data_IF_852709861711
#
_entry.id   IF_852709861711
#
_cell.length_a   1.000
_cell.length_b   1.000
_cell.length_c   1.000
_cell.angle_alpha   90.00
_cell.angle_beta   90.00
_cell.angle_gamma   90.00
#
_symmetry.space_group_name_H-M   'P 1'
#
loop_
_entity.id
_entity.type
_entity.pdbx_description
1 polymer ?
#
# COMPACT_ATOMS: atom_id res chain seq x y z
N UNK A 1 12.33 34.19 38.59
CA UNK A 1 12.02 34.07 36.78
C UNK A 1 12.26 32.72 36.40
N UNK A 2 11.89 31.13 36.78
CA UNK A 2 12.09 30.30 36.35
C UNK A 2 10.72 29.59 36.16
N UNK A 3 9.59 29.82 36.81
CA UNK A 3 8.16 29.02 36.98
C UNK A 3 7.55 29.06 35.80
N UNK A 4 7.22 30.28 35.09
CA UNK A 4 6.80 30.81 33.85
C UNK A 4 7.57 29.95 32.62
N UNK A 5 8.60 29.61 32.02
CA UNK A 5 9.74 29.06 31.33
C UNK A 5 9.28 27.41 31.25
N UNK A 6 8.80 26.52 32.33
CA UNK A 6 8.95 25.53 32.03
C UNK A 6 7.11 25.02 31.74
N UNK A 7 6.43 26.15 31.94
CA UNK A 7 4.81 25.90 31.61
C UNK A 7 5.04 25.68 30.08
N UNK A 8 4.99 26.83 29.50
CA UNK A 8 5.22 26.77 27.86
C UNK A 8 6.04 25.74 27.70
N UNK A 9 7.11 25.35 27.55
CA UNK A 9 7.75 24.39 27.00
C UNK A 9 6.75 23.07 27.50
N UNK A 10 6.32 22.90 28.46
CA UNK A 10 5.15 21.45 28.97
C UNK A 10 4.22 22.04 28.02
N UNK A 11 3.66 22.95 27.27
CA UNK A 11 2.42 23.10 26.69
C UNK A 11 2.65 22.72 24.67
N UNK A 12 4.34 23.08 24.66
CA UNK A 12 4.32 23.12 23.07
C UNK A 12 4.73 21.77 23.00
N UNK A 13 5.23 20.76 23.98
CA UNK A 13 5.43 19.12 24.01
C UNK A 13 4.43 18.52 23.83
N UNK A 14 3.22 19.01 24.41
CA UNK A 14 1.81 18.24 24.32
C UNK A 14 1.06 18.77 23.49
N UNK A 15 1.13 19.67 22.51
CA UNK A 15 0.57 20.11 21.46
C UNK A 15 1.31 19.15 20.21
N UNK A 16 2.41 18.97 20.30
CA UNK A 16 3.05 18.46 19.19
C UNK A 16 2.82 16.96 18.77
N UNK A 17 2.19 16.12 20.28
CA UNK A 17 1.50 15.19 20.03
C UNK A 17 -0.07 14.97 19.47
N UNK A 18 -0.65 16.38 19.61
CA UNK A 18 -2.30 16.11 18.86
C UNK A 18 -1.87 16.68 17.32
N UNK A 19 -0.77 17.44 16.49
CA UNK A 19 -0.52 17.53 15.61
C UNK A 19 0.11 17.19 14.58
N UNK A 20 0.80 15.57 15.27
CA UNK A 20 1.41 14.79 14.26
C UNK A 20 0.79 14.23 13.63
N UNK A 21 1.51 13.98 12.21
CA UNK A 21 0.36 13.24 11.10
C UNK A 21 0.26 11.78 11.31
N UNK A 22 -1.07 11.16 11.40
CA UNK A 22 -0.97 9.92 12.01
C UNK A 22 -0.36 8.89 10.35
N UNK A 23 -0.05 7.28 11.00
CA UNK A 23 0.47 6.83 10.31
C UNK A 23 0.02 6.64 9.23
N UNK A 24 -1.10 6.38 8.50
CA UNK A 24 -1.63 6.96 6.78
C UNK A 24 -1.66 7.79 6.44
N UNK A 25 -1.47 8.78 7.30
CA UNK A 25 -0.81 10.25 6.78
C UNK A 25 0.78 10.67 5.87
N UNK A 26 1.39 9.58 7.38
CA UNK A 26 2.51 9.36 7.25
C UNK A 26 3.23 8.45 5.54
N UNK A 27 2.47 7.78 6.04
CA UNK A 27 2.62 6.46 4.50
C UNK A 27 2.55 7.10 3.26
N UNK A 28 1.03 7.79 3.20
CA UNK A 28 0.38 8.34 1.81
C UNK A 28 1.41 9.61 1.24
N UNK A 29 2.15 10.31 2.02
CA UNK A 29 2.94 11.11 2.09
C UNK A 29 4.31 11.00 1.68
N UNK A 30 4.67 9.74 2.19
CA UNK A 30 6.01 9.04 1.81
C UNK A 30 6.59 8.97 0.40
N UNK A 31 7.64 9.71 0.12
CA UNK A 31 8.06 9.65 -1.33
C UNK A 31 9.20 8.31 -1.71
N UNK A 32 8.67 7.42 -2.32
CA UNK A 32 9.81 6.86 -2.11
C UNK A 32 10.85 6.12 -3.06
N UNK A 33 10.72 7.65 -3.90
CA UNK A 33 11.86 8.01 -4.97
C UNK A 33 12.63 9.40 -4.40
N UNK A 34 12.72 10.14 -3.64
CA UNK A 34 13.28 10.72 -2.73
C UNK A 34 12.72 12.07 -2.37
N UNK A 35 13.10 13.18 -2.03
CA UNK A 35 12.56 13.99 -1.38
C UNK A 35 11.45 15.09 -2.68
N UNK A 36 12.25 15.12 -4.11
CA UNK A 36 11.44 15.57 -5.29
C UNK A 36 10.59 14.60 -5.94
N UNK A 37 10.31 13.44 -5.43
CA UNK A 37 9.83 12.23 -5.64
C UNK A 37 8.15 12.51 -5.61
N UNK A 38 7.61 11.71 -6.55
CA UNK A 38 5.47 11.86 -6.13
C UNK A 38 5.69 11.21 -4.88
N UNK A 39 4.75 11.44 -3.49
CA UNK A 39 4.28 10.84 -2.76
C UNK A 39 3.62 9.16 -3.21
N UNK A 40 3.60 8.30 -2.23
CA UNK A 40 3.12 6.98 -2.56
C UNK A 40 1.62 7.13 -2.95
N UNK A 41 1.20 7.84 -2.15
CA UNK A 41 -0.64 8.25 -2.85
C UNK A 41 -1.22 8.61 -3.96
N UNK A 42 0.14 9.68 -4.43
CA UNK A 42 0.29 9.96 -5.59
C UNK A 42 0.17 8.65 -6.84
N UNK A 43 1.34 8.24 -6.29
CA UNK A 43 1.63 7.41 -7.13
C UNK A 43 1.25 5.92 -7.39
N UNK A 44 0.48 5.53 -6.34
CA UNK A 44 -1.12 4.87 -6.32
C UNK A 44 -1.87 5.20 -7.10
N UNK A 45 -2.58 6.59 -7.12
CA UNK A 45 -3.69 7.14 -7.71
C UNK A 45 -3.36 7.55 -9.17
N UNK A 46 -2.06 7.10 -9.72
CA UNK A 46 -2.35 7.33 -11.38
C UNK A 46 -1.54 6.14 -11.71
N UNK A 47 -1.82 4.64 -10.78
CA UNK A 47 -1.25 3.64 -11.53
C UNK A 47 -2.10 2.88 -12.35
N UNK A 48 -1.80 2.33 -13.45
CA UNK A 48 -2.69 2.33 -14.99
C UNK A 48 -3.17 0.82 -14.17
N UNK A 49 -4.90 1.00 -14.63
CA UNK A 49 -5.95 0.14 -13.99
C UNK A 49 -6.12 0.37 -12.91
N UNK A 50 -5.84 0.93 -12.22
CA UNK A 50 -6.40 1.15 -10.54
C UNK A 50 -8.20 1.45 -10.96
N UNK A 51 -8.50 0.95 -10.09
CA UNK A 51 -10.22 1.06 -9.51
C UNK A 51 -10.37 1.65 -8.49
N UNK A 52 -9.75 1.56 -7.56
CA UNK A 52 -9.76 1.78 -5.82
C UNK A 52 -8.99 1.60 -5.39
N UNK A 53 -8.33 2.62 -4.56
CA UNK A 53 -7.80 2.04 -3.36
C UNK A 53 -8.50 2.67 -1.71
N UNK A 54 -8.48 1.63 -0.43
CA UNK A 54 -8.38 2.24 0.74
C UNK A 54 -7.09 1.96 1.38
N UNK A 55 -7.10 2.25 2.63
CA UNK A 55 -6.10 2.72 3.34
C UNK A 55 -5.69 2.54 4.97
N UNK A 56 -5.61 2.08 5.88
CA UNK A 56 -6.12 1.13 6.92
C UNK A 56 -4.75 1.41 8.03
N UNK A 57 -4.65 2.16 9.49
CA UNK A 57 -3.94 2.15 10.13
C UNK A 57 -4.44 1.42 11.04
N UNK A 58 -3.36 -0.09 11.42
CA UNK A 58 -3.18 -0.33 12.54
C UNK A 58 -1.84 -1.06 13.50
N UNK A 59 -2.37 -1.49 14.60
CA UNK A 59 -0.90 -1.55 15.36
C UNK A 59 -0.41 -3.24 15.10
N UNK A 60 0.98 -3.08 14.31
CA UNK A 60 1.41 -4.50 14.05
C UNK A 60 1.69 -5.47 15.17
N UNK A 61 1.95 -6.71 15.19
CA UNK A 61 2.87 -7.68 16.05
C UNK A 61 2.90 -7.24 17.46
N UNK A 62 4.20 -6.52 17.25
CA UNK A 62 4.95 -6.24 18.11
C UNK A 62 4.76 -4.25 18.58
N UNK A 63 3.58 -4.26 18.42
CA UNK A 63 2.87 -3.02 18.22
C UNK A 63 3.32 -1.89 17.63
N UNK A 64 4.45 -1.90 17.24
CA UNK A 64 4.85 -1.02 15.87
C UNK A 64 3.18 -0.19 14.97
N UNK A 65 3.29 0.76 14.60
CA UNK A 65 2.20 2.07 13.52
C UNK A 65 2.60 1.19 11.93
N UNK A 66 1.30 -0.10 11.89
CA UNK A 66 1.34 0.05 10.62
C UNK A 66 0.57 0.75 9.54
N UNK A 67 0.11 0.26 8.07
CA UNK A 67 -0.43 0.85 6.95
C UNK A 67 -0.77 -0.28 6.19
N UNK A 68 -1.89 -0.21 6.18
CA UNK A 68 -2.41 -1.29 5.04
C UNK A 68 -2.86 -0.91 3.55
N UNK A 69 -2.12 -0.68 2.86
CA UNK A 69 -3.15 -0.22 1.51
C UNK A 69 -3.69 -1.85 1.00
N UNK A 70 -5.04 -1.26 0.05
CA UNK A 70 -5.82 -2.56 -0.38
C UNK A 70 -6.17 -1.51 -1.70
N UNK A 71 -5.29 -1.97 -2.96
CA UNK A 71 -5.07 -1.35 -4.39
C UNK A 71 -6.51 -2.07 -4.72
N UNK A 72 -7.40 -1.85 -5.32
CA UNK A 72 -8.01 -3.02 -6.38
C UNK A 72 -7.64 -2.22 -8.16
N UNK A 73 -7.58 -3.40 -8.59
CA UNK A 73 -7.25 -3.18 -10.02
C UNK A 73 -8.25 -3.77 -10.72
N UNK A 74 -8.96 -3.12 -11.89
CA UNK A 74 -9.97 -3.80 -13.32
C UNK A 74 -8.82 -5.31 -13.43
N UNK A 75 -9.20 -6.14 -13.84
CA UNK A 75 -8.27 -7.36 -14.26
C UNK A 75 -7.90 -7.28 -15.44
N UNK A 76 -9.06 -7.34 -16.17
CA UNK A 76 -8.75 -6.60 -18.02
C UNK A 76 -7.98 -5.23 -18.43
N UNK A 77 -7.66 -4.62 -17.49
CA UNK A 77 -6.90 -3.34 -17.76
C UNK A 77 -5.34 -3.75 -17.67
N UNK A 78 -5.56 -4.17 -16.36
CA UNK A 78 -3.99 -4.57 -15.39
C UNK A 78 -3.59 -5.84 -16.39
N UNK A 79 -3.83 -6.73 -17.33
CA UNK A 79 -3.56 -7.60 -17.78
C UNK A 79 -3.58 -7.76 -19.43
N UNK A 80 -3.67 -6.16 -19.78
CA UNK A 80 -3.04 -5.31 -20.95
C UNK A 80 -1.49 -5.74 -21.16
N UNK A 81 -1.59 -6.30 -22.37
CA UNK A 81 -0.10 -7.02 -22.53
C UNK A 81 0.44 -8.39 -21.87
N UNK A 82 -0.31 -8.89 -21.39
CA UNK A 82 -0.08 -10.19 -20.56
C UNK A 82 -0.15 -10.83 -21.42
N UNK A 83 0.10 -12.60 -21.34
CA UNK A 83 0.17 -13.66 -22.00
C UNK A 83 -1.41 -14.29 -21.72
N UNK A 84 -2.11 -15.41 -22.50
CA UNK A 84 -3.75 -15.73 -22.09
C UNK A 84 -2.96 -16.55 -20.50
N UNK A 85 -3.84 -16.69 -19.70
CA UNK A 85 -3.86 -17.73 -18.36
C UNK A 85 -3.38 -18.83 -19.06
N UNK A 86 -2.31 -19.60 -18.08
CA UNK A 86 -2.43 -21.03 -18.36
C UNK A 86 -3.46 -21.92 -18.27
N UNK A 87 -3.64 -23.37 -19.01
CA UNK A 87 -4.22 -23.92 -19.34
C UNK A 87 -5.25 -24.05 -17.35
N UNK A 88 -6.36 -24.33 -16.96
CA UNK A 88 -6.77 -24.65 -16.06
C UNK A 88 -6.84 -23.75 -15.05
N UNK A 89 -6.54 -22.43 -15.50
CA UNK A 89 -6.69 -20.72 -15.00
C UNK A 89 -7.24 -20.12 -15.90
N UNK A 90 -8.31 -18.62 -15.21
CA UNK A 90 -9.01 -17.64 -16.20
C UNK A 90 -8.33 -16.37 -15.33
N UNK A 91 -8.78 -15.48 -15.47
CA UNK A 91 -8.58 -13.88 -14.82
C UNK A 91 -9.22 -13.83 -13.98
N UNK A 92 -8.57 -13.40 -12.87
CA UNK A 92 -9.83 -13.04 -11.62
C UNK A 92 -11.23 -12.01 -12.18
N UNK A 93 -12.18 -12.43 -11.50
CA UNK A 93 -13.22 -11.42 -11.68
C UNK A 93 -12.74 -9.62 -10.67
N UNK A 94 -12.01 -10.03 -9.70
CA UNK A 94 -11.22 -8.59 -9.21
C UNK A 94 -10.38 -9.04 -8.85
N UNK A 95 -9.23 -7.89 -8.44
CA UNK A 95 -7.58 -8.10 -8.32
C UNK A 95 -7.29 -7.21 -7.38
N UNK A 96 -6.63 -7.37 -6.29
CA UNK A 96 -5.59 -6.50 -5.30
C UNK A 96 -4.73 -6.68 -5.52
N UNK A 97 -3.91 -5.33 -5.27
CA UNK A 97 -2.28 -5.61 -4.49
C UNK A 97 -2.49 -5.13 -2.95
N UNK A 98 -2.15 -5.88 -2.20
CA UNK A 98 -2.40 -5.62 -0.19
C UNK A 98 -1.30 -5.17 -0.41
N UNK A 99 -0.32 -3.94 0.28
CA UNK A 99 0.30 -3.83 0.68
C UNK A 99 0.89 -3.17 2.24
N UNK A 100 1.67 -3.67 2.91
CA UNK A 100 2.31 -3.16 4.18
C UNK A 100 2.65 -2.54 4.69
N UNK A 101 3.03 -1.04 4.94
CA UNK A 101 4.01 -0.67 5.31
C UNK A 101 4.01 -0.03 6.73
N UNK A 102 5.43 -0.19 7.71
CA UNK A 102 5.75 -0.18 8.62
C UNK A 102 5.77 1.05 8.85
N UNK A 103 5.64 2.08 10.33
CA UNK A 103 5.81 3.15 10.21
C UNK A 103 7.15 3.85 11.39
N UNK A 104 8.14 4.04 11.64
CA UNK A 104 8.95 4.24 12.51
C UNK A 104 9.12 5.68 13.53
N UNK A 105 9.52 5.41 14.47
CA UNK A 105 9.12 7.06 15.60
C UNK A 105 9.28 7.78 14.69
N UNK A 106 10.40 8.25 14.07
CA UNK A 106 11.32 9.15 13.03
C UNK A 106 10.22 9.58 11.90
N UNK A 107 9.10 8.82 12.24
CA UNK A 107 8.46 9.05 10.55
C UNK A 107 9.08 8.52 9.11
N UNK A 108 9.84 7.64 9.45
CA UNK A 108 10.27 6.22 8.38
C UNK A 108 9.33 5.44 8.14
N UNK A 109 9.49 4.94 6.68
CA UNK A 109 8.36 4.59 6.58
C UNK A 109 9.33 3.26 5.67
N UNK A 110 8.68 2.07 6.30
CA UNK A 110 9.86 0.48 5.75
C UNK A 110 8.84 -0.30 5.32
N UNK A 111 9.09 -1.16 4.14
CA UNK A 111 8.44 -2.41 3.79
C UNK A 111 8.42 -3.93 4.34
N UNK A 112 6.77 -3.75 4.61
CA UNK A 112 6.86 -5.27 5.82
C UNK A 112 6.34 -6.22 4.36
N UNK A 113 4.97 -5.85 3.75
CA UNK A 113 5.13 -7.13 2.53
C UNK A 113 4.44 -6.24 2.09
N UNK A 114 4.24 -7.37 0.92
CA UNK A 114 2.49 -7.51 -0.35
C UNK A 114 2.23 -8.44 -0.82
N UNK A 115 0.87 -8.94 -1.04
CA UNK A 115 0.62 -9.47 -1.77
C UNK A 115 -0.36 -9.17 -3.33
N UNK A 116 -0.69 -10.20 -4.33
CA UNK A 116 -1.47 -10.09 -5.10
C UNK A 116 -2.89 -10.88 -5.02
N UNK A 117 -3.84 -10.20 -4.85
CA UNK A 117 -5.05 -10.91 -4.48
C UNK A 117 -6.26 -11.17 -5.71
N UNK A 118 -6.87 -12.18 -6.59
CA UNK A 118 -7.57 -12.53 -7.53
C UNK A 118 -8.31 -12.91 -7.07
N UNK A 119 -9.48 -12.83 -7.00
CA UNK A 119 -10.97 -13.32 -6.71
C UNK A 119 -11.73 -14.12 -7.97
N UNK A 120 -12.71 -15.12 -7.43
CA UNK A 120 -13.18 -15.69 -8.22
C UNK A 120 -14.83 -14.49 -8.12
N UNK A 121 -15.61 -14.72 -9.19
CA UNK A 121 -16.86 -13.82 -8.67
C UNK A 121 -17.72 -14.99 -7.48
N UNK A 122 -17.64 -15.49 -7.29
CA UNK A 122 -17.89 -16.37 -6.06
C UNK A 122 -17.75 -16.20 -4.91
N UNK A 123 -16.39 -15.44 -4.61
CA UNK A 123 -15.30 -14.41 -3.80
C UNK A 123 -14.41 -15.61 -3.10
N UNK A 124 -14.49 -16.64 -3.86
CA UNK A 124 -12.58 -17.57 -3.45
C UNK A 124 -11.66 -17.14 -4.14
N UNK A 125 -10.60 -16.65 -3.90
CA UNK A 125 -8.98 -15.99 -4.02
C UNK A 125 -8.07 -17.08 -4.52
N UNK A 126 -6.95 -16.57 -5.53
CA UNK A 126 -6.05 -17.12 -4.72
C UNK A 126 -4.81 -15.49 -4.64
N UNK A 127 -3.56 -16.41 -3.70
CA UNK A 127 -2.71 -15.30 -3.29
C UNK A 127 -1.54 -15.58 -4.36
N UNK A 128 -1.01 -14.38 -4.55
CA UNK A 128 0.23 -14.21 -4.99
C UNK A 128 1.53 -13.58 -3.95
N UNK A 129 2.52 -13.89 -3.58
CA UNK A 129 3.28 -12.75 -2.89
C UNK A 129 4.25 -12.08 -3.37
N UNK A 130 4.65 -10.85 -3.44
CA UNK A 130 5.15 -9.85 -4.21
C UNK A 130 6.19 -9.38 -2.99
N UNK A 131 7.15 -9.22 -3.50
CA UNK A 131 8.87 -8.31 -3.01
C UNK A 131 7.93 -6.80 -3.06
N UNK A 132 8.99 -6.07 -2.28
CA UNK A 132 9.48 -4.61 -2.83
C UNK A 132 9.38 -3.88 -3.76
N UNK A 133 10.04 -4.39 -4.88
CA UNK A 133 9.27 -4.44 -6.39
C UNK A 133 8.22 -3.98 -6.91
N UNK A 134 7.09 -3.94 -5.83
CA UNK A 134 5.83 -3.11 -6.26
C UNK A 134 5.97 -1.58 -5.81
N UNK A 135 6.81 -0.75 -5.44
CA UNK A 135 6.99 -0.14 -5.07
C UNK A 135 7.75 0.93 -6.20
N UNK A 136 9.21 -0.10 -6.34
CA UNK A 136 9.77 0.39 -8.09
C UNK A 136 8.57 0.70 -9.11
N UNK A 137 7.88 -0.69 -9.26
CA UNK A 137 6.87 -0.20 -10.57
C UNK A 137 5.51 0.82 -10.01
N UNK A 138 5.33 0.62 -8.59
CA UNK A 138 4.52 2.18 -8.69
C UNK A 138 4.95 3.81 -9.25
N UNK A 139 6.09 3.41 -8.90
CA UNK A 139 7.32 4.62 -9.19
C UNK A 139 7.92 4.91 -10.43
N UNK A 140 7.78 4.00 -11.40
CA UNK A 140 7.88 3.33 -12.82
C UNK A 140 6.32 3.69 -13.84
N UNK A 141 5.10 3.94 -12.80
CA UNK A 141 4.04 4.30 -13.08
C UNK A 141 3.49 2.80 -14.34
N UNK A 142 4.07 1.95 -13.60
CA UNK A 142 3.84 0.50 -14.55
C UNK A 142 2.99 -0.39 -13.28
N UNK A 143 1.92 -1.23 -13.98
CA UNK A 143 1.37 -2.20 -12.98
C UNK A 143 2.17 -2.81 -12.27
N UNK A 144 1.86 -2.88 -10.59
CA UNK A 144 2.77 -3.83 -9.70
C UNK A 144 2.64 -5.26 -9.61
N UNK A 145 1.00 -5.57 -10.39
CA UNK A 145 0.70 -6.93 -10.25
C UNK A 145 1.49 -7.41 -11.53
N UNK A 146 2.26 -8.60 -11.66
CA UNK A 146 2.67 -9.33 -12.44
C UNK A 146 1.30 -10.21 -13.06
N UNK A 147 1.46 -10.97 -14.20
CA UNK A 147 0.29 -10.94 -14.69
C UNK A 147 -0.21 -12.89 -14.19
N UNK A 148 1.20 -13.59 -13.69
CA UNK A 148 0.18 -14.51 -12.81
C UNK A 148 -0.61 -14.21 -11.83
N UNK A 149 -0.33 -12.92 -11.00
CA UNK A 149 -1.05 -12.68 -9.87
C UNK A 149 -2.58 -11.86 -10.50
N UNK A 150 -2.79 -12.14 -11.45
CA UNK A 150 -3.88 -11.61 -12.22
C UNK A 150 -5.48 -12.90 -12.47
N UNK A 151 -4.34 -13.79 -12.13
CA UNK A 151 -5.42 -15.15 -12.40
C UNK A 151 -6.04 -16.14 -11.48
N UNK A 152 -6.95 -16.84 -11.27
CA UNK A 152 -7.50 -18.08 -10.77
C UNK A 152 -7.48 -19.51 -11.32
N UNK A 153 -7.02 -19.93 -10.41
CA UNK A 153 -7.16 -21.42 -10.87
C UNK A 153 -8.32 -21.77 -10.93
N UNK A 154 -8.87 -22.80 -12.25
CA UNK A 154 -10.29 -22.97 -12.11
C UNK A 154 -10.97 -23.87 -11.31
N UNK A 155 -10.76 -24.37 -10.28
CA UNK A 155 -10.96 -25.05 -9.33
C UNK A 155 -11.35 -24.45 -7.79
N UNK A 156 -11.33 -23.53 -8.04
CA UNK A 156 -11.42 -22.26 -7.27
C UNK A 156 -12.63 -21.36 -7.66
#
# INVERSE_FOLDING_TARGET
MGRLTVLVAAMVLAVSGCLAPGPEAVVRNWRPDGAGGRTLGQLVAVSPGLAGATWEAYDGPSGEPMVRLAAEYAPAKAAGGCPVPAAGSRLGARVFLILSLTVGRNGTVDFASAEGQAYTAGGAFASYPLDIGVIAALVARACPLPCPALAVPDYL
#
